data_IF_561958118259
#
_entry.id   IF_561958118259
#
_cell.length_a   1.000
_cell.length_b   1.000
_cell.length_c   1.000
_cell.angle_alpha   90.00
_cell.angle_beta   90.00
_cell.angle_gamma   90.00
#
_symmetry.space_group_name_H-M   'P 1'
#
loop_
_entity.id
_entity.type
_entity.pdbx_description
1 polymer ?
#
# COMPACT_ATOMS: atom_id res chain seq x y z
N UNK A 1 -43.96 4.77 27.93
CA UNK A 1 -42.45 4.63 27.66
C UNK A 1 -42.89 5.24 25.67
N UNK A 2 -42.31 6.10 25.20
CA UNK A 2 -42.58 5.93 23.83
C UNK A 2 -41.68 5.68 22.82
N UNK A 3 -42.69 4.37 22.53
CA UNK A 3 -41.06 3.34 21.48
C UNK A 3 -40.59 4.04 20.20
N UNK A 4 -41.25 5.29 19.87
CA UNK A 4 -40.95 5.96 18.97
C UNK A 4 -39.57 7.04 19.29
N UNK A 5 -39.74 7.20 20.36
CA UNK A 5 -38.50 8.18 21.02
C UNK A 5 -37.25 6.91 21.62
N UNK A 6 -37.20 5.70 21.77
CA UNK A 6 -37.15 4.58 21.66
C UNK A 6 -35.89 4.15 20.74
N UNK A 7 -36.28 4.30 19.17
CA UNK A 7 -36.19 4.17 17.56
C UNK A 7 -35.38 4.81 17.31
N UNK A 8 -35.49 5.88 17.84
CA UNK A 8 -34.74 7.18 17.12
C UNK A 8 -33.52 7.30 17.99
N UNK A 9 -33.41 7.12 19.24
CA UNK A 9 -32.62 7.41 19.94
C UNK A 9 -31.29 5.74 19.84
N UNK A 10 -31.86 5.10 19.12
CA UNK A 10 -31.55 3.52 19.17
C UNK A 10 -30.59 4.08 17.47
N UNK A 11 -31.56 4.38 16.57
CA UNK A 11 -31.20 4.64 15.00
C UNK A 11 -29.85 5.63 15.52
N UNK A 12 -29.86 6.90 16.30
CA UNK A 12 -28.51 7.82 16.39
C UNK A 12 -27.28 7.03 16.41
N UNK A 13 -27.43 6.40 17.73
CA UNK A 13 -26.38 5.38 18.30
C UNK A 13 -26.09 4.27 17.28
N UNK A 14 -27.22 3.95 16.96
CA UNK A 14 -26.89 2.29 15.45
C UNK A 14 -25.38 3.62 14.24
N UNK A 15 -26.00 4.54 13.55
CA UNK A 15 -25.02 5.37 13.21
C UNK A 15 -24.11 5.91 13.63
N UNK A 16 -23.85 6.35 15.32
CA UNK A 16 -22.33 6.02 15.74
C UNK A 16 -21.91 5.28 15.68
N UNK A 17 -22.36 3.92 16.27
CA UNK A 17 -21.69 2.66 15.83
C UNK A 17 -21.04 1.92 14.63
N UNK A 18 -22.16 2.30 13.52
CA UNK A 18 -21.54 1.77 12.38
C UNK A 18 -20.62 2.70 11.87
N UNK A 19 -20.50 3.92 12.52
CA UNK A 19 -19.39 4.58 11.96
C UNK A 19 -18.18 4.61 12.66
N UNK A 20 -17.97 4.28 13.66
CA UNK A 20 -16.86 3.61 14.81
C UNK A 20 -16.87 2.35 14.26
N UNK A 21 -17.95 1.37 13.93
CA UNK A 21 -17.02 -0.12 13.46
C UNK A 21 -16.16 0.03 11.88
N UNK A 22 -17.10 0.57 10.95
CA UNK A 22 -16.51 1.36 10.22
C UNK A 22 -14.91 2.09 10.03
N UNK A 23 -14.63 2.90 11.05
CA UNK A 23 -13.44 3.23 11.43
C UNK A 23 -12.69 2.52 11.75
N UNK A 24 -13.04 1.30 12.91
CA UNK A 24 -12.33 0.39 13.56
C UNK A 24 -12.00 -0.75 12.23
N UNK A 25 -12.82 -1.12 11.45
CA UNK A 25 -12.83 -2.01 10.59
C UNK A 25 -11.66 -1.53 9.23
N UNK A 26 -11.76 -0.41 8.71
CA UNK A 26 -10.95 0.36 8.33
C UNK A 26 -9.32 -0.04 8.42
N UNK A 27 -9.55 0.29 9.82
CA UNK A 27 -8.01 0.36 10.57
C UNK A 27 -7.31 -1.07 10.56
N UNK A 28 -8.30 -1.94 10.23
CA UNK A 28 -7.53 -3.23 10.28
C UNK A 28 -7.42 -3.79 8.47
N UNK A 29 -7.74 -3.30 7.85
CA UNK A 29 -7.68 -3.56 6.33
C UNK A 29 -6.26 -3.08 5.99
N UNK A 30 -5.69 -4.10 5.89
CA UNK A 30 -4.16 -3.56 5.46
C UNK A 30 -4.07 -3.70 3.30
N UNK A 31 -3.45 -2.20 2.97
CA UNK A 31 -2.91 -2.35 1.78
C UNK A 31 -1.50 -2.73 0.96
N UNK A 32 -1.27 -4.31 0.05
CA UNK A 32 -0.22 -3.87 -0.29
C UNK A 32 -0.04 -3.65 -1.27
N UNK A 33 0.73 -2.37 -1.53
CA UNK A 33 1.12 -1.82 -2.84
C UNK A 33 2.42 -2.14 -3.47
N UNK A 34 2.31 -2.92 -4.26
CA UNK A 34 3.28 -3.75 -5.24
C UNK A 34 4.00 -2.79 -6.05
N UNK A 35 5.50 -2.70 -6.07
CA UNK A 35 6.10 -1.52 -6.92
C UNK A 35 7.30 -2.53 -7.69
N UNK A 36 6.59 -2.93 -9.40
CA UNK A 36 7.99 -3.48 -9.82
C UNK A 36 9.09 -2.62 -10.83
N UNK A 37 10.22 -2.59 -9.97
CA UNK A 37 11.09 -1.85 -10.68
C UNK A 37 12.03 -2.65 -11.56
N UNK A 38 12.38 -1.89 -12.73
CA UNK A 38 13.31 -2.01 -13.95
C UNK A 38 13.89 -0.56 -13.75
N UNK A 39 14.98 -0.30 -13.75
CA UNK A 39 16.04 0.87 -14.46
C UNK A 39 15.23 2.39 -14.29
N UNK A 40 14.52 2.02 -13.20
CA UNK A 40 13.78 3.86 -13.16
C UNK A 40 13.75 4.21 -11.93
N UNK A 41 15.46 4.58 -11.84
CA UNK A 41 16.31 5.18 -10.44
C UNK A 41 15.94 6.25 -10.47
N UNK A 42 15.46 7.63 -11.87
CA UNK A 42 15.30 8.85 -11.48
C UNK A 42 13.83 9.22 -10.64
N UNK A 43 13.11 8.08 -10.95
CA UNK A 43 11.29 8.17 -10.50
C UNK A 43 10.88 7.36 -9.55
N UNK A 44 11.98 6.47 -9.02
CA UNK A 44 11.43 5.28 -8.12
C UNK A 44 11.19 5.89 -6.77
N UNK A 45 12.24 6.78 -6.36
CA UNK A 45 12.44 7.91 -4.95
C UNK A 45 10.61 8.15 -5.01
N UNK A 46 10.05 9.39 -5.74
CA UNK A 46 9.32 9.94 -6.09
C UNK A 46 7.75 9.03 -5.66
N UNK A 47 8.03 7.54 -6.66
CA UNK A 47 6.92 7.06 -6.54
C UNK A 47 6.44 6.07 -5.04
N UNK A 48 7.85 5.72 -4.53
CA UNK A 48 7.93 5.38 -3.15
C UNK A 48 7.34 6.43 -1.91
N UNK A 49 7.72 7.77 -2.31
CA UNK A 49 7.43 8.59 -1.59
C UNK A 49 6.15 9.34 -1.30
N UNK A 50 4.89 9.10 -2.56
CA UNK A 50 3.37 8.84 -2.84
C UNK A 50 2.64 8.13 -2.27
N UNK A 51 3.56 7.01 -2.08
CA UNK A 51 2.81 5.65 -1.45
C UNK A 51 2.94 6.22 0.11
N UNK A 52 4.12 6.80 1.20
CA UNK A 52 4.57 7.20 1.97
C UNK A 52 3.54 7.84 3.13
N UNK A 53 3.22 9.24 2.16
CA UNK A 53 2.36 10.49 1.91
C UNK A 53 0.62 10.48 1.86
N UNK A 54 0.32 8.67 1.68
CA UNK A 54 -0.99 8.29 1.69
C UNK A 54 -2.00 8.98 2.75
N UNK A 55 -2.68 9.31 2.27
CA UNK A 55 -3.70 9.37 3.86
C UNK A 55 -3.88 8.01 4.65
N UNK A 56 -4.05 7.18 3.85
CA UNK A 56 -4.15 6.06 4.51
C UNK A 56 -2.71 5.38 4.84
N UNK A 57 -3.42 5.02 6.41
CA UNK A 57 -1.85 4.38 6.50
C UNK A 57 -1.58 2.83 7.02
N UNK A 58 -2.52 2.21 7.24
CA UNK A 58 -2.62 0.61 7.05
C UNK A 58 -2.07 0.25 5.91
N UNK A 59 -0.86 0.31 5.68
CA UNK A 59 -0.16 0.17 4.45
C UNK A 59 1.16 -0.72 4.22
N UNK A 60 1.42 -1.78 3.56
CA UNK A 60 3.15 -2.10 2.66
C UNK A 60 3.19 -1.44 1.52
N UNK A 61 4.75 -1.68 1.54
CA UNK A 61 5.40 -1.21 0.54
C UNK A 61 6.16 -2.35 0.05
N UNK A 62 5.56 -3.02 -1.24
CA UNK A 62 6.44 -4.21 -1.67
C UNK A 62 7.53 -3.62 -3.25
N UNK A 63 8.34 -3.48 -2.70
CA UNK A 63 9.34 -3.35 -3.89
C UNK A 63 10.26 -4.19 -4.71
N UNK A 64 10.00 -4.69 -5.73
CA UNK A 64 10.18 -6.03 -6.48
C UNK A 64 11.30 -5.35 -7.48
N UNK A 65 12.42 -5.45 -7.04
CA UNK A 65 14.02 -5.19 -7.72
C UNK A 65 14.03 -6.84 -9.09
N UNK A 66 13.85 -6.36 -10.51
CA UNK A 66 13.58 -6.80 -11.59
C UNK A 66 14.56 -6.67 -12.12
N UNK A 67 16.10 -6.89 -12.04
CA UNK A 67 16.82 -6.40 -13.33
C UNK A 67 18.03 -7.90 -12.48
N UNK A 68 18.80 -8.00 -13.48
CA UNK A 68 19.82 -8.64 -13.85
C UNK A 68 21.00 -8.36 -13.20
N UNK A 69 21.23 -6.71 -13.41
CA UNK A 69 22.30 -6.16 -13.13
C UNK A 69 22.05 -5.37 -11.49
N UNK A 70 22.65 -5.66 -10.76
CA UNK A 70 22.58 -5.06 -9.37
C UNK A 70 22.99 -3.86 -9.15
N UNK A 71 23.64 -2.85 -9.99
CA UNK A 71 23.82 -1.23 -9.88
C UNK A 71 23.16 -0.75 -8.91
N UNK A 72 22.04 -1.12 -9.25
CA UNK A 72 21.00 0.23 -8.42
C UNK A 72 20.69 -0.57 -6.93
N UNK A 73 20.83 -2.06 -6.64
CA UNK A 73 20.19 -2.49 -5.52
C UNK A 73 20.89 -2.04 -4.29
N UNK A 74 21.84 -1.42 -4.15
CA UNK A 74 22.37 -0.15 -3.10
C UNK A 74 21.43 1.00 -2.89
N UNK A 75 21.24 1.69 -3.81
CA UNK A 75 20.55 2.74 -3.84
C UNK A 75 18.61 2.17 -3.43
N UNK A 76 18.24 1.38 -3.98
CA UNK A 76 16.92 0.63 -3.24
C UNK A 76 16.88 0.95 -1.95
N UNK A 77 18.27 -0.16 -1.34
CA UNK A 77 18.64 -0.98 -0.06
C UNK A 77 18.17 0.70 1.01
N UNK A 78 18.87 1.55 0.41
CA UNK A 78 18.81 3.30 0.92
C UNK A 78 17.32 3.64 1.02
N UNK A 79 16.75 3.57 0.09
CA UNK A 79 15.03 3.79 -0.27
C UNK A 79 14.50 3.21 0.90
N UNK A 80 14.56 1.89 1.40
CA UNK A 80 14.05 1.20 2.40
C UNK A 80 14.06 2.02 3.35
N UNK A 81 15.26 2.99 4.04
CA UNK A 81 15.48 3.41 4.87
C UNK A 81 14.58 4.61 5.53
N UNK A 82 13.67 5.04 4.11
CA UNK A 82 12.77 6.48 4.39
C UNK A 82 11.11 5.75 5.09
N UNK A 83 11.09 4.33 5.15
CA UNK A 83 9.87 3.97 6.17
C UNK A 83 10.41 2.22 6.07
N UNK A 84 9.82 1.80 7.46
CA UNK A 84 9.45 1.05 7.88
C UNK A 84 8.56 -0.43 7.33
N UNK A 85 7.80 0.51 6.08
CA UNK A 85 6.96 -0.68 5.58
C UNK A 85 7.46 -0.59 4.48
N UNK A 86 8.72 -0.30 4.03
CA UNK A 86 9.13 -1.11 2.45
C UNK A 86 9.86 -2.59 2.61
N UNK A 87 9.82 -3.05 1.84
CA UNK A 87 10.01 -4.52 1.91
C UNK A 87 10.60 -4.33 0.08
N UNK A 88 11.70 -4.99 0.43
CA UNK A 88 12.65 -5.38 -1.19
C UNK A 88 12.88 -6.76 -1.54
N UNK A 89 11.96 -6.98 -2.56
CA UNK A 89 12.41 -8.34 -3.28
C UNK A 89 13.15 -8.15 -4.34
N UNK A 90 14.31 -9.40 -4.19
CA UNK A 90 15.45 -9.60 -5.61
C UNK A 90 14.69 -10.61 -6.43
N UNK A 91 14.54 -10.27 -7.85
CA UNK A 91 14.03 -11.49 -8.68
C UNK A 91 15.99 -11.64 -8.67
N UNK A 92 16.22 -13.01 -9.23
CA UNK A 92 17.06 -13.65 -9.87
C UNK A 92 17.55 -13.11 -10.81
N UNK A 93 16.64 -12.94 -11.51
CA UNK A 93 16.86 -12.35 -13.15
C UNK A 93 15.30 -11.32 -13.35
N UNK A 94 15.58 -10.47 -14.59
CA UNK A 94 14.57 -9.74 -15.12
C UNK A 94 13.21 -10.60 -15.82
N UNK A 95 12.43 -10.56 -14.76
CA UNK A 95 10.75 -11.71 -15.28
C UNK A 95 9.86 -11.00 -16.28
N UNK A 96 10.06 -9.73 -16.18
CA UNK A 96 8.81 -8.80 -16.73
C UNK A 96 8.19 -8.15 -15.58
N UNK A 97 7.22 -7.24 -15.89
CA UNK A 97 6.35 -6.24 -14.85
C UNK A 97 5.22 -7.21 -14.26
N UNK A 98 4.82 -8.30 -15.07
CA UNK A 98 3.80 -9.27 -15.03
C UNK A 98 4.26 -9.87 -13.91
N UNK A 99 5.22 -10.96 -14.16
CA UNK A 99 5.46 -11.92 -13.40
C UNK A 99 6.05 -11.15 -11.61
N UNK A 100 6.89 -10.01 -11.89
CA UNK A 100 6.86 -9.34 -10.68
C UNK A 100 5.72 -8.82 -9.69
N UNK A 101 5.21 -8.06 -10.45
CA UNK A 101 3.73 -8.20 -9.78
C UNK A 101 3.12 -9.57 -8.99
N UNK A 102 3.10 -10.70 -9.65
CA UNK A 102 3.00 -11.56 -8.84
C UNK A 102 3.92 -12.38 -8.12
N UNK A 103 4.93 -11.88 -8.32
CA UNK A 103 6.06 -12.26 -7.02
C UNK A 103 5.54 -11.34 -5.61
N UNK A 104 5.05 -10.07 -5.97
CA UNK A 104 4.72 -9.03 -4.93
C UNK A 104 3.07 -9.53 -4.67
N UNK A 105 2.41 -10.10 -5.00
CA UNK A 105 1.12 -10.76 -4.64
C UNK A 105 1.57 -11.76 -3.88
N UNK A 106 2.25 -12.60 -4.47
CA UNK A 106 2.62 -14.16 -2.87
C UNK A 106 3.50 -13.70 -1.82
N UNK A 107 3.65 -12.46 -1.58
CA UNK A 107 4.70 -11.96 -0.57
C UNK A 107 3.63 -10.46 -0.41
N UNK A 108 2.30 -10.53 -0.55
CA UNK A 108 1.85 -9.76 0.23
C UNK A 108 1.33 -10.38 1.29
N UNK A 109 0.90 -9.69 2.17
CA UNK A 109 0.53 -9.55 3.92
C UNK A 109 -0.94 -8.10 3.74
N UNK A 110 -1.28 -8.09 3.08
CA UNK A 110 -2.50 -7.08 2.71
C UNK A 110 -3.81 -7.53 2.31
N UNK A 111 -4.84 -7.15 2.58
CA UNK A 111 -6.65 -7.58 2.15
C UNK A 111 -6.46 -7.14 0.71
N UNK A 112 -5.95 -5.99 0.66
CA UNK A 112 -6.04 -5.04 -0.88
C UNK A 112 -4.58 -5.10 -1.74
N UNK A 113 -4.76 -5.46 -2.81
CA UNK A 113 -3.45 -5.33 -3.60
C UNK A 113 -3.96 -4.23 -4.93
N UNK A 114 -2.86 -3.10 -4.59
CA UNK A 114 -2.49 -2.39 -5.45
C UNK A 114 -1.27 -2.66 -5.62
N UNK A 115 -1.11 -1.77 -7.21
CA UNK A 115 -0.12 -1.85 -8.53
C UNK A 115 0.11 -0.08 -8.37
N UNK A 116 1.54 0.21 -8.53
CA UNK A 116 2.17 1.53 -8.75
C UNK A 116 3.04 1.01 -9.42
N UNK A 117 3.54 1.79 -10.73
CA UNK A 117 4.50 1.37 -11.59
C UNK A 117 5.47 2.67 -10.95
N UNK A 118 6.74 2.25 -11.30
CA UNK A 118 8.58 3.18 -10.57
C UNK A 118 8.29 4.31 -11.29
N UNK A 119 7.71 4.80 -12.40
CA UNK A 119 7.89 6.06 -12.70
C UNK A 119 6.69 6.61 -12.75
N UNK A 120 5.20 6.20 -11.78
CA UNK A 120 4.17 6.93 -11.49
C UNK A 120 3.97 7.47 -10.35
N UNK A 121 3.15 8.26 -9.48
CA UNK A 121 3.21 9.70 -8.48
C UNK A 121 1.45 9.29 -8.21
N UNK A 122 1.20 8.85 -6.99
CA UNK A 122 -0.23 8.80 -6.44
C UNK A 122 -0.59 10.36 -6.07
N UNK A 123 -1.82 10.80 -6.28
CA UNK A 123 -2.29 11.56 -4.90
C UNK A 123 -2.30 10.83 -3.84
N UNK A 124 -2.32 12.04 -2.89
CA UNK A 124 -2.55 11.54 -1.34
C UNK A 124 -3.48 10.59 -0.89
N UNK A 125 -4.45 10.79 -1.60
CA UNK A 125 -5.67 10.15 -1.42
C UNK A 125 -6.19 9.75 -1.72
N UNK A 126 -5.30 8.24 -2.90
CA UNK A 126 -5.63 7.41 -3.77
C UNK A 126 -5.70 6.25 -3.33
N UNK A 127 -5.53 6.53 -2.12
CA UNK A 127 -6.00 4.73 -0.87
C UNK A 127 -7.33 5.43 0.16
N UNK A 128 -8.04 6.52 -0.69
CA UNK A 128 -8.61 6.89 0.69
C UNK A 128 -8.29 8.13 1.71
#
# INVERSE_FOLDING_TARGET
MNVYRLVLTNLFLWKQNIKYFFKITMKKIKASVIIPYYKKKNTIKQAIKSVILQTYKNLEIILIYDDKDKSDLKFLKNLKKLDKRIKIIVNKKNLGAGKSRNVGILNSKGNYICFLDADDIWKKNKLL
#
